data_IF_452838914381
#
_entry.id   IF_452838914381
#
_cell.length_a   1.000
_cell.length_b   1.000
_cell.length_c   1.000
_cell.angle_alpha   90.00
_cell.angle_beta   90.00
_cell.angle_gamma   90.00
#
_symmetry.space_group_name_H-M   'P 1'
#
loop_
_entity.id
_entity.type
_entity.pdbx_description
1 polymer ?
#
# COMPACT_ATOMS: atom_id res chain seq x y z
N UNK A 1 -59.40 15.31 -54.12
CA UNK A 1 -57.62 15.63 -53.79
C UNK A 1 -57.36 14.59 -52.46
N UNK A 2 -56.62 13.91 -52.74
CA UNK A 2 -55.62 13.29 -51.22
C UNK A 2 -54.71 14.04 -50.76
N UNK A 3 -54.88 14.54 -49.72
CA UNK A 3 -54.23 15.50 -49.11
C UNK A 3 -52.99 14.67 -48.06
N UNK A 4 -51.52 14.78 -48.81
CA UNK A 4 -50.39 13.71 -48.18
C UNK A 4 -49.91 14.72 -46.65
N UNK A 5 -50.39 15.75 -46.81
CA UNK A 5 -49.84 16.42 -45.49
C UNK A 5 -50.66 16.02 -43.99
N UNK A 6 -51.79 15.15 -44.65
CA UNK A 6 -52.52 14.93 -43.25
C UNK A 6 -52.16 13.50 -42.89
N UNK A 7 -51.83 12.63 -41.69
CA UNK A 7 -51.68 11.73 -41.11
C UNK A 7 -52.29 11.42 -39.69
N UNK A 8 -52.84 10.26 -39.70
CA UNK A 8 -53.98 9.61 -38.68
C UNK A 8 -53.21 8.22 -38.36
N UNK A 9 -53.43 8.60 -36.82
CA UNK A 9 -53.06 7.44 -36.21
C UNK A 9 -54.68 6.17 -35.83
N UNK A 10 -54.70 5.17 -36.01
CA UNK A 10 -55.68 4.55 -36.59
C UNK A 10 -55.76 3.26 -35.18
N UNK A 11 -56.97 3.31 -34.31
CA UNK A 11 -57.13 2.05 -33.04
C UNK A 11 -58.44 0.92 -33.57
N UNK A 12 -58.18 0.00 -34.12
CA UNK A 12 -59.27 -0.44 -34.54
C UNK A 12 -59.27 -2.16 -33.39
N UNK A 13 -60.42 -2.21 -33.30
CA UNK A 13 -61.01 -3.30 -32.84
C UNK A 13 -62.18 -4.49 -33.79
N UNK A 14 -61.79 -5.99 -33.57
CA UNK A 14 -62.59 -6.81 -34.62
C UNK A 14 -64.14 -6.99 -33.78
N UNK A 15 -65.16 -6.93 -33.98
CA UNK A 15 -66.41 -7.50 -33.55
C UNK A 15 -66.67 -8.46 -34.13
N UNK A 16 -68.10 -9.11 -33.70
CA UNK A 16 -68.16 -10.78 -34.05
C UNK A 16 -68.94 -10.17 -36.01
N UNK A 17 -69.28 -9.02 -36.29
CA UNK A 17 -69.77 -8.83 -37.55
C UNK A 17 -69.34 -7.88 -37.94
N UNK A 18 -67.95 -7.33 -37.84
CA UNK A 18 -67.09 -6.14 -38.52
C UNK A 18 -65.95 -5.73 -37.29
N UNK A 19 -65.35 -4.92 -37.45
CA UNK A 19 -64.41 -3.83 -37.13
C UNK A 19 -65.23 -2.49 -36.98
N UNK A 20 -64.53 -1.69 -35.91
CA UNK A 20 -64.68 -0.75 -34.89
C UNK A 20 -62.86 0.07 -35.50
N UNK A 21 -63.00 1.21 -35.91
CA UNK A 21 -62.10 1.86 -36.38
C UNK A 21 -61.81 3.67 -35.81
N UNK A 22 -61.70 4.01 -34.85
CA UNK A 22 -61.15 5.17 -34.35
C UNK A 22 -59.77 6.32 -35.32
N UNK A 23 -60.32 6.95 -35.80
CA UNK A 23 -58.79 7.41 -36.29
C UNK A 23 -58.87 8.85 -35.74
N UNK A 24 -57.61 8.84 -34.80
CA UNK A 24 -57.12 10.17 -34.26
C UNK A 24 -56.22 10.97 -34.51
N UNK A 25 -56.22 12.24 -34.96
CA UNK A 25 -55.37 13.05 -36.28
C UNK A 25 -53.80 13.19 -35.35
N UNK A 26 -52.86 12.82 -36.04
CA UNK A 26 -52.05 12.57 -35.38
C UNK A 26 -50.98 13.81 -35.01
N UNK A 27 -51.46 14.83 -35.32
CA UNK A 27 -50.89 16.23 -34.66
C UNK A 27 -51.38 16.31 -33.38
N UNK A 28 -52.78 16.36 -33.13
CA UNK A 28 -53.44 16.62 -32.00
C UNK A 28 -52.56 15.05 -31.16
N UNK A 29 -52.38 13.78 -31.21
CA UNK A 29 -51.84 13.19 -30.78
C UNK A 29 -50.61 13.47 -30.56
N UNK A 30 -49.82 14.05 -30.94
CA UNK A 30 -48.38 14.29 -30.80
C UNK A 30 -48.26 15.47 -29.82
N UNK A 31 -49.72 16.51 -29.66
CA UNK A 31 -49.47 17.83 -28.78
C UNK A 31 -49.83 17.24 -27.71
N UNK A 32 -50.62 16.25 -27.25
CA UNK A 32 -51.55 15.73 -26.22
C UNK A 32 -50.43 15.27 -25.52
N UNK A 33 -49.77 13.76 -26.36
CA UNK A 33 -48.33 13.32 -25.49
C UNK A 33 -47.24 13.86 -25.26
N UNK A 34 -47.08 15.15 -25.92
CA UNK A 34 -46.24 16.08 -25.76
C UNK A 34 -46.42 16.35 -24.57
N UNK A 35 -47.63 17.20 -23.89
CA UNK A 35 -47.96 17.50 -22.32
C UNK A 35 -47.79 16.36 -21.50
N UNK A 36 -48.17 15.40 -21.62
CA UNK A 36 -48.46 14.12 -21.14
C UNK A 36 -46.91 13.61 -20.65
N UNK A 37 -46.02 13.48 -21.83
CA UNK A 37 -44.67 13.56 -21.59
C UNK A 37 -43.71 14.01 -21.27
N UNK A 38 -43.73 15.68 -21.16
CA UNK A 38 -43.55 16.74 -20.46
C UNK A 38 -44.05 16.78 -18.77
N UNK A 39 -44.90 16.20 -18.87
CA UNK A 39 -45.55 16.43 -17.35
C UNK A 39 -45.23 14.91 -16.09
N UNK A 40 -44.84 14.09 -16.88
CA UNK A 40 -44.32 12.83 -16.89
C UNK A 40 -42.85 12.29 -16.14
N UNK A 41 -42.22 13.53 -16.83
CA UNK A 41 -40.70 13.82 -16.88
C UNK A 41 -40.25 14.68 -15.70
N UNK A 42 -41.55 15.83 -15.92
CA UNK A 42 -41.08 16.65 -14.71
C UNK A 42 -40.88 16.02 -13.31
N UNK A 43 -41.10 14.73 -12.91
CA UNK A 43 -40.82 14.77 -11.60
C UNK A 43 -39.64 13.44 -11.63
N UNK A 44 -39.11 13.14 -12.81
CA UNK A 44 -38.25 12.05 -12.42
C UNK A 44 -36.81 12.43 -12.47
N UNK A 45 -35.52 11.84 -12.22
CA UNK A 45 -34.37 12.23 -12.40
C UNK A 45 -34.01 11.02 -12.04
N UNK A 46 -32.29 11.04 -12.65
CA UNK A 46 -31.60 10.52 -12.39
C UNK A 46 -30.77 10.29 -11.63
N UNK A 47 -30.20 9.48 -10.46
CA UNK A 47 -29.41 9.59 -9.43
C UNK A 47 -30.01 11.04 -8.37
N UNK A 48 -28.94 11.54 -8.37
CA UNK A 48 -29.51 12.81 -7.22
C UNK A 48 -29.53 13.94 -8.44
N UNK A 49 -28.98 14.47 -9.21
CA UNK A 49 -28.63 15.64 -10.32
C UNK A 49 -28.58 15.12 -11.36
N UNK A 50 -29.09 14.18 -11.69
CA UNK A 50 -28.93 13.60 -13.31
C UNK A 50 -30.36 13.87 -13.71
N UNK A 51 -30.74 14.44 -15.34
CA UNK A 51 -31.59 15.24 -15.75
C UNK A 51 -31.99 14.17 -16.82
N UNK A 52 -33.25 14.43 -17.09
CA UNK A 52 -34.13 14.23 -18.09
C UNK A 52 -34.48 15.07 -19.49
N UNK A 53 -34.47 14.84 -20.43
CA UNK A 53 -34.01 15.86 -21.47
C UNK A 53 -34.86 14.55 -23.03
N UNK A 54 -36.35 15.13 -23.42
CA UNK A 54 -37.06 15.15 -24.39
C UNK A 54 -36.82 15.96 -25.31
N UNK A 55 -36.27 15.27 -26.73
CA UNK A 55 -36.62 16.42 -27.59
C UNK A 55 -37.27 15.61 -28.61
N UNK A 56 -37.19 16.54 -29.70
CA UNK A 56 -38.38 15.89 -30.85
C UNK A 56 -37.38 15.44 -31.80
N UNK A 57 -37.97 14.82 -33.25
CA UNK A 57 -37.63 14.35 -34.67
C UNK A 57 -36.35 15.00 -34.58
N UNK A 58 -36.39 16.69 -34.71
CA UNK A 58 -35.31 18.02 -35.36
C UNK A 58 -34.50 18.27 -34.21
N UNK A 59 -34.25 17.38 -32.86
CA UNK A 59 -33.45 17.79 -31.93
C UNK A 59 -33.59 19.32 -30.97
N UNK A 60 -34.62 19.50 -31.24
CA UNK A 60 -35.67 20.49 -30.18
C UNK A 60 -35.91 20.39 -29.17
N UNK A 61 -35.40 20.79 -27.84
CA UNK A 61 -36.01 20.45 -26.41
C UNK A 61 -37.37 20.69 -26.13
N UNK A 62 -38.26 19.51 -25.93
CA UNK A 62 -39.20 19.47 -25.73
C UNK A 62 -39.90 19.83 -24.20
N UNK A 63 -39.29 19.05 -23.47
CA UNK A 63 -38.93 18.92 -21.86
C UNK A 63 -37.72 18.85 -21.09
N UNK A 64 -37.37 19.43 -20.50
CA UNK A 64 -36.48 18.93 -19.61
C UNK A 64 -36.61 19.45 -18.22
N UNK A 65 -36.16 18.42 -17.06
CA UNK A 65 -35.97 18.82 -15.46
C UNK A 65 -34.69 19.53 -15.58
N UNK A 66 -35.44 20.98 -15.02
CA UNK A 66 -34.96 22.33 -14.99
C UNK A 66 -35.18 23.47 -16.12
N UNK A 67 -34.18 24.21 -16.37
CA UNK A 67 -34.03 25.85 -16.66
C UNK A 67 -32.69 25.39 -17.78
N UNK A 68 -32.72 24.50 -18.28
CA UNK A 68 -32.19 23.96 -19.53
C UNK A 68 -31.86 24.89 -21.03
N UNK A 69 -31.28 25.75 -21.09
CA UNK A 69 -31.45 26.10 -21.98
C UNK A 69 -31.29 25.89 -23.97
N UNK A 70 -32.10 26.12 -24.83
CA UNK A 70 -32.22 25.53 -25.65
C UNK A 70 -31.30 25.48 -26.64
N UNK A 71 -30.24 26.48 -26.37
CA UNK A 71 -28.50 26.36 -27.46
C UNK A 71 -28.01 24.94 -26.79
N UNK A 72 -27.84 24.23 -25.68
CA UNK A 72 -27.67 23.01 -25.73
C UNK A 72 -28.34 21.90 -26.00
N UNK A 73 -29.36 21.74 -26.75
CA UNK A 73 -29.82 21.10 -27.22
C UNK A 73 -29.14 20.42 -28.71
N UNK A 74 -28.94 21.19 -29.47
CA UNK A 74 -28.23 20.55 -30.80
C UNK A 74 -26.93 20.17 -30.52
N UNK A 75 -26.09 20.56 -29.66
CA UNK A 75 -24.75 19.63 -28.99
C UNK A 75 -25.53 18.52 -28.99
N UNK A 76 -26.23 18.19 -27.91
CA UNK A 76 -26.67 17.02 -27.34
C UNK A 76 -27.44 16.12 -28.23
N UNK A 77 -27.91 16.37 -29.44
CA UNK A 77 -28.68 15.84 -30.37
C UNK A 77 -27.97 15.29 -31.46
N UNK A 78 -26.76 16.20 -32.21
CA UNK A 78 -25.22 15.76 -32.79
C UNK A 78 -24.64 14.54 -32.20
N UNK A 79 -24.15 14.78 -30.76
CA UNK A 79 -23.47 14.02 -29.97
C UNK A 79 -23.87 12.42 -29.81
N UNK A 80 -25.94 12.31 -29.82
CA UNK A 80 -26.56 11.53 -29.63
C UNK A 80 -26.89 10.61 -31.14
N UNK A 81 -26.46 11.46 -32.05
CA UNK A 81 -26.69 10.87 -33.47
C UNK A 81 -25.12 10.26 -33.70
N UNK A 82 -24.29 10.68 -33.05
CA UNK A 82 -23.03 9.77 -33.48
C UNK A 82 -22.62 8.52 -32.82
N UNK A 83 -23.93 8.01 -31.87
CA UNK A 83 -23.79 6.93 -30.99
C UNK A 83 -24.50 5.65 -31.32
N UNK A 84 -25.69 6.39 -31.63
CA UNK A 84 -26.84 5.35 -31.94
C UNK A 84 -27.69 5.36 -30.31
N UNK A 85 -29.18 4.66 -30.70
CA UNK A 85 -29.78 4.61 -29.43
C UNK A 85 -29.51 3.76 -28.74
N UNK A 86 -29.46 3.57 -27.58
CA UNK A 86 -29.46 2.46 -26.08
C UNK A 86 -27.84 2.75 -25.85
N UNK A 87 -26.99 3.26 -26.78
CA UNK A 87 -25.91 3.37 -26.18
C UNK A 87 -25.32 4.67 -24.77
N UNK A 88 -24.16 3.89 -24.47
CA UNK A 88 -23.63 5.15 -23.12
C UNK A 88 -22.91 5.91 -23.67
N UNK A 89 -22.99 7.11 -24.28
CA UNK A 89 -21.74 8.14 -24.26
C UNK A 89 -21.42 9.29 -23.77
N UNK A 90 -20.53 9.80 -24.05
CA UNK A 90 -20.25 11.33 -23.14
C UNK A 90 -20.62 12.44 -23.53
N UNK A 91 -21.30 12.77 -22.99
CA UNK A 91 -21.24 14.92 -23.42
C UNK A 91 -21.09 15.92 -22.23
N UNK A 92 -21.14 16.93 -23.40
CA UNK A 92 -21.04 18.25 -22.16
C UNK A 92 -22.36 18.99 -21.94
N UNK A 93 -23.01 19.15 -20.72
CA UNK A 93 -24.03 19.62 -20.22
C UNK A 93 -24.00 20.56 -19.48
N UNK A 94 -24.13 21.90 -19.47
CA UNK A 94 -24.31 23.18 -18.89
C UNK A 94 -23.17 23.03 -18.48
N UNK A 95 -21.95 22.86 -18.91
CA UNK A 95 -20.50 23.00 -18.88
C UNK A 95 -19.67 22.39 -17.99
N UNK A 96 -20.50 20.76 -17.66
CA UNK A 96 -20.29 19.83 -16.87
C UNK A 96 -20.29 18.69 -17.59
N UNK A 97 -19.50 18.01 -17.63
CA UNK A 97 -18.70 16.25 -18.69
C UNK A 97 -20.17 15.21 -17.90
N UNK A 98 -21.10 14.93 -18.59
CA UNK A 98 -22.49 13.80 -18.06
C UNK A 98 -22.15 12.43 -18.90
N UNK A 99 -22.11 11.40 -18.61
CA UNK A 99 -22.66 10.10 -19.12
C UNK A 99 -24.27 10.47 -19.59
N UNK A 100 -24.33 9.86 -20.84
CA UNK A 100 -25.56 10.29 -21.52
C UNK A 100 -26.06 9.34 -21.97
N UNK A 101 -27.27 8.44 -22.23
CA UNK A 101 -28.08 7.35 -22.86
C UNK A 101 -29.64 7.82 -23.76
N UNK A 102 -29.55 7.68 -24.85
CA UNK A 102 -31.22 7.44 -25.03
C UNK A 102 -31.83 6.47 -25.72
N UNK A 103 -32.87 6.79 -25.95
CA UNK A 103 -33.90 5.66 -26.68
C UNK A 103 -35.02 6.63 -26.97
N UNK A 104 -35.38 5.92 -28.60
CA UNK A 104 -36.43 6.74 -29.38
C UNK A 104 -38.08 6.09 -29.59
N UNK A 105 -38.36 7.23 -29.34
CA UNK A 105 -40.05 6.24 -28.71
C UNK A 105 -41.22 7.06 -29.82
N UNK A 106 -41.50 6.54 -30.80
CA UNK A 106 -42.51 7.18 -31.39
C UNK A 106 -42.26 8.83 -32.23
N UNK A 107 -41.34 8.80 -32.11
CA UNK A 107 -40.58 10.36 -33.17
C UNK A 107 -39.85 11.17 -31.68
N UNK A 108 -40.00 10.34 -30.89
CA UNK A 108 -39.44 11.53 -29.35
C UNK A 108 -37.78 10.58 -28.85
N UNK A 109 -37.08 11.20 -28.58
CA UNK A 109 -35.76 11.31 -27.76
C UNK A 109 -35.97 11.39 -26.80
N UNK A 110 -35.71 10.34 -25.93
CA UNK A 110 -35.57 10.46 -24.46
C UNK A 110 -34.61 10.29 -23.70
N UNK A 111 -33.69 10.66 -23.38
CA UNK A 111 -32.14 10.97 -23.15
C UNK A 111 -31.81 11.23 -21.50
N UNK A 112 -31.41 10.51 -21.02
CA UNK A 112 -31.00 10.77 -19.82
C UNK A 112 -29.91 11.32 -19.32
N UNK A 113 -29.44 11.96 -18.83
CA UNK A 113 -28.00 12.62 -17.99
C UNK A 113 -28.04 12.50 -16.61
N UNK A 114 -26.52 11.82 -16.80
CA UNK A 114 -25.57 11.72 -15.24
C UNK A 114 -24.20 12.49 -15.08
N UNK A 115 -24.56 13.69 -14.25
CA UNK A 115 -23.11 14.24 -14.29
C UNK A 115 -22.16 13.15 -13.83
N UNK A 116 -20.86 13.04 -14.50
CA UNK A 116 -19.51 12.47 -14.08
C UNK A 116 -19.10 12.88 -12.93
N UNK A 117 -19.51 13.94 -12.31
CA UNK A 117 -18.92 14.11 -10.83
C UNK A 117 -19.63 13.61 -9.56
N UNK A 118 -20.86 12.93 -10.45
CA UNK A 118 -21.85 11.99 -9.43
C UNK A 118 -21.61 10.81 -9.67
N UNK A 119 -21.76 10.17 -10.26
CA UNK A 119 -21.43 8.75 -11.34
C UNK A 119 -20.04 8.45 -10.51
N UNK A 120 -19.05 9.45 -10.43
CA UNK A 120 -17.96 8.86 -9.69
C UNK A 120 -17.57 9.68 -8.45
N UNK A 121 -18.26 9.94 -7.90
CA UNK A 121 -18.63 10.42 -6.23
C UNK A 121 -18.28 8.86 -5.41
N UNK A 122 -18.69 8.36 -5.22
CA UNK A 122 -19.01 7.16 -4.81
C UNK A 122 -17.27 6.43 -5.14
N UNK A 123 -16.60 6.23 -6.29
CA UNK A 123 -15.69 5.99 -6.48
C UNK A 123 -14.51 6.71 -5.84
N UNK A 124 -14.65 8.01 -5.84
CA UNK A 124 -13.34 9.19 -5.13
C UNK A 124 -13.34 8.56 -3.87
N UNK A 125 -14.10 8.89 -3.25
CA UNK A 125 -14.45 8.49 -1.85
C UNK A 125 -13.84 7.12 -1.37
N UNK A 126 -14.15 6.26 -2.54
CA UNK A 126 -13.73 4.60 -2.14
C UNK A 126 -12.01 4.82 -2.01
N UNK A 127 -11.75 5.38 -3.47
CA UNK A 127 -10.00 5.40 -3.41
C UNK A 127 -9.31 6.02 -2.83
N UNK A 128 -9.86 7.34 -2.16
CA UNK A 128 -9.34 8.09 -0.51
C UNK A 128 -9.18 7.32 0.50
N UNK A 129 -10.55 6.85 0.99
CA UNK A 129 -10.39 5.77 1.68
C UNK A 129 -9.53 4.70 1.94
N UNK A 130 -9.14 4.24 0.28
CA UNK A 130 -8.28 2.71 0.43
C UNK A 130 -7.12 3.40 0.32
N UNK A 131 -7.10 4.39 -0.32
CA UNK A 131 -5.36 4.80 -0.01
C UNK A 131 -4.24 5.36 1.69
N UNK A 132 -5.78 6.12 2.03
CA UNK A 132 -5.48 6.32 3.35
C UNK A 132 -5.36 5.08 4.12
N UNK A 133 -6.11 3.74 3.69
CA UNK A 133 -5.82 2.19 4.51
C UNK A 133 -4.37 2.19 4.28
N UNK A 134 -3.95 2.21 3.17
CA UNK A 134 -3.06 1.44 2.84
C UNK A 134 -1.84 2.30 3.30
N UNK A 135 -1.37 3.40 3.27
CA UNK A 135 -0.55 3.84 3.72
C UNK A 135 -0.44 3.49 5.45
N UNK A 136 -1.49 3.68 5.93
CA UNK A 136 -1.68 2.79 7.72
C UNK A 136 -1.21 1.68 7.46
N UNK A 137 -1.43 0.74 6.88
CA UNK A 137 -1.13 -0.74 6.36
C UNK A 137 0.30 -0.77 6.71
N UNK A 138 1.36 0.29 5.54
CA UNK A 138 2.49 0.33 5.32
C UNK A 138 3.33 0.87 6.68
N UNK A 139 2.70 1.75 6.81
CA UNK A 139 3.46 2.57 8.20
C UNK A 139 3.08 1.88 9.37
N UNK A 140 2.23 0.75 9.35
CA UNK A 140 2.82 -0.10 10.62
C UNK A 140 3.24 -1.27 10.25
N UNK A 141 3.38 -1.65 9.30
CA UNK A 141 4.30 -3.29 8.86
C UNK A 141 5.92 -2.17 8.56
N UNK A 142 5.96 -1.09 8.92
CA UNK A 142 7.85 -0.81 8.54
C UNK A 142 7.76 -0.75 10.36
N UNK A 143 6.55 0.09 10.79
CA UNK A 143 7.06 -0.02 12.34
C UNK A 143 7.82 -1.55 13.04
N UNK A 144 6.77 -2.41 12.27
CA UNK A 144 6.84 -3.83 12.87
C UNK A 144 8.59 -4.47 12.38
N UNK A 145 8.54 -3.81 11.41
CA UNK A 145 10.07 -4.14 10.53
C UNK A 145 10.74 -3.46 11.40
N UNK A 146 10.88 -2.56 11.70
CA UNK A 146 11.71 -1.50 12.39
C UNK A 146 11.52 -2.39 13.47
N UNK A 147 11.46 -2.71 14.86
CA UNK A 147 10.70 -3.00 16.05
C UNK A 147 11.60 -4.36 16.05
N UNK A 148 11.73 -5.42 15.07
CA UNK A 148 11.76 -6.39 14.87
C UNK A 148 13.58 -6.36 14.45
N UNK A 149 14.26 -5.33 14.07
CA UNK A 149 15.68 -5.02 13.48
C UNK A 149 16.26 -4.45 14.81
N UNK A 150 15.65 -3.90 15.41
CA UNK A 150 16.35 -3.22 16.47
C UNK A 150 16.21 -3.93 17.17
N UNK A 151 15.36 -4.66 18.19
CA UNK A 151 15.35 -5.72 18.75
C UNK A 151 16.05 -6.90 18.97
N UNK A 152 16.23 -7.90 17.62
CA UNK A 152 16.75 -8.51 17.22
C UNK A 152 18.02 -8.82 16.75
N UNK A 153 18.33 -7.89 15.70
CA UNK A 153 19.91 -7.42 15.20
C UNK A 153 20.41 -6.22 15.99
N UNK A 154 20.04 -5.44 16.18
CA UNK A 154 20.67 -4.15 16.64
C UNK A 154 21.15 -4.17 17.68
N UNK A 155 19.80 -4.41 18.91
CA UNK A 155 20.63 -4.55 20.56
C UNK A 155 21.52 -5.84 20.18
N UNK A 156 21.01 -6.72 19.72
CA UNK A 156 22.56 -8.05 19.85
C UNK A 156 23.37 -7.90 19.48
N UNK A 157 23.64 -7.55 18.20
CA UNK A 157 25.32 -7.01 17.83
C UNK A 157 25.81 -5.85 18.81
N UNK A 158 25.09 -5.02 19.22
CA UNK A 158 25.74 -4.02 20.39
C UNK A 158 25.97 -4.90 21.55
N UNK A 159 25.17 -5.13 21.76
CA UNK A 159 25.58 -6.34 22.98
C UNK A 159 27.19 -7.15 22.94
N UNK A 160 26.95 -8.15 21.87
CA UNK A 160 28.16 -8.67 21.53
C UNK A 160 29.69 -7.79 21.21
N UNK A 161 29.63 -6.69 20.82
CA UNK A 161 30.63 -5.69 20.33
C UNK A 161 31.09 -5.01 22.22
N UNK A 162 29.54 -5.09 22.86
CA UNK A 162 30.37 -4.29 24.19
C UNK A 162 30.86 -5.37 24.95
N UNK A 163 30.59 -7.03 24.78
CA UNK A 163 31.06 -8.04 24.99
C UNK A 163 32.55 -8.52 25.04
N UNK A 164 32.61 -7.98 23.47
CA UNK A 164 33.62 -8.79 22.60
C UNK A 164 34.44 -7.40 23.46
N UNK A 165 34.49 -6.18 23.52
CA UNK A 165 35.43 -5.48 24.00
C UNK A 165 36.03 -5.99 25.69
N UNK A 166 35.28 -6.13 26.26
CA UNK A 166 35.78 -6.44 27.51
C UNK A 166 36.57 -7.81 27.20
N UNK A 167 36.61 -8.23 26.11
CA UNK A 167 37.39 -9.50 25.99
C UNK A 167 38.98 -9.28 25.66
N UNK A 168 38.84 -7.94 24.52
CA UNK A 168 39.75 -7.35 24.39
C UNK A 168 40.68 -6.68 24.85
N UNK A 169 39.66 -6.16 25.89
CA UNK A 169 40.48 -5.48 27.08
C UNK A 169 41.30 -5.65 28.23
N UNK A 170 41.14 -7.78 27.81
CA UNK A 170 41.79 -8.69 28.99
C UNK A 170 40.77 -9.29 29.74
N UNK A 171 39.37 -8.99 29.83
CA UNK A 171 38.77 -9.74 30.70
C UNK A 171 38.19 -11.13 29.88
N UNK A 172 39.07 -11.99 30.30
CA UNK A 172 38.90 -13.34 29.63
C UNK A 172 37.37 -13.89 30.38
N UNK A 173 36.98 -13.35 31.33
CA UNK A 173 35.90 -14.20 32.36
C UNK A 173 34.55 -14.10 31.71
N UNK A 174 34.28 -12.67 30.87
CA UNK A 174 32.96 -12.58 30.00
C UNK A 174 32.82 -13.54 29.30
N UNK A 175 31.41 -13.88 29.25
CA UNK A 175 30.95 -14.63 28.66
C UNK A 175 29.67 -14.07 27.65
N UNK A 176 30.24 -14.27 26.23
CA UNK A 176 29.12 -14.00 25.33
C UNK A 176 28.15 -14.39 25.05
N UNK A 177 26.75 -13.81 25.37
CA UNK A 177 25.48 -15.24 25.57
C UNK A 177 24.03 -14.17 24.52
N UNK A 178 24.31 -14.41 23.57
CA UNK A 178 23.40 -13.63 22.56
C UNK A 178 22.63 -14.74 22.27
N UNK A 179 21.60 -15.16 22.24
CA UNK A 179 20.32 -16.21 22.06
C UNK A 179 18.83 -16.16 20.73
N UNK A 180 19.28 -14.56 20.70
CA UNK A 180 18.43 -13.80 19.78
C UNK A 180 17.70 -14.65 18.35
N UNK A 181 18.81 -15.56 17.67
CA UNK A 181 18.65 -16.07 16.30
C UNK A 181 19.86 -16.98 16.49
N UNK A 182 19.27 -18.32 15.94
CA UNK A 182 20.20 -19.15 14.94
C UNK A 182 21.50 -18.89 14.97
N UNK A 183 21.51 -17.78 13.86
CA UNK A 183 23.05 -17.26 13.90
C UNK A 183 23.86 -17.00 14.85
N UNK A 184 23.22 -15.82 15.75
CA UNK A 184 23.90 -14.98 16.57
C UNK A 184 24.07 -16.49 18.02
N UNK A 185 23.70 -17.24 18.19
CA UNK A 185 23.90 -18.58 19.28
C UNK A 185 25.06 -18.66 18.54
N UNK A 186 24.96 -19.47 17.31
CA UNK A 186 26.76 -19.65 16.70
C UNK A 186 27.55 -19.11 16.68
N UNK A 187 27.43 -18.00 16.99
CA UNK A 187 28.42 -16.68 16.60
C UNK A 187 28.93 -16.62 17.99
N UNK A 188 28.17 -16.59 18.84
CA UNK A 188 28.49 -16.65 20.66
C UNK A 188 29.03 -17.46 20.97
N UNK A 189 28.58 -19.03 20.51
CA UNK A 189 29.65 -20.00 20.91
C UNK A 189 30.83 -20.01 20.09
N UNK A 190 30.87 -19.56 19.13
CA UNK A 190 32.05 -20.00 18.39
C UNK A 190 33.53 -18.87 18.93
N UNK A 191 32.55 -17.76 19.57
CA UNK A 191 33.36 -16.40 20.34
C UNK A 191 33.93 -17.26 21.30
N UNK A 192 32.79 -17.61 22.26
CA UNK A 192 33.26 -18.55 23.67
C UNK A 192 34.65 -19.91 23.74
N UNK A 193 34.20 -20.31 22.29
CA UNK A 193 35.52 -21.28 21.96
C UNK A 193 36.71 -20.94 21.84
N UNK A 194 36.81 -19.53 21.06
CA UNK A 194 37.83 -19.02 20.47
C UNK A 194 38.52 -18.35 21.97
N UNK A 195 37.86 -17.54 23.10
CA UNK A 195 38.09 -17.17 24.64
C UNK A 195 38.73 -18.34 25.22
N UNK A 196 37.70 -19.33 25.09
CA UNK A 196 38.38 -20.83 26.04
C UNK A 196 40.19 -21.32 25.64
N UNK A 197 40.02 -21.31 23.97
CA UNK A 197 41.00 -21.37 23.75
C UNK A 197 42.59 -20.68 23.99
N UNK A 198 42.23 -19.16 24.31
CA UNK A 198 43.22 -18.25 24.80
C UNK A 198 43.30 -18.38 26.11
N UNK A 199 42.47 -18.92 26.98
CA UNK A 199 42.51 -18.87 28.42
C UNK A 199 43.59 -20.52 28.25
N UNK A 200 42.92 -21.18 27.39
CA UNK A 200 44.11 -22.12 27.52
C UNK A 200 45.41 -22.29 27.39
N UNK A 201 45.73 -21.38 26.34
CA UNK A 201 46.95 -21.28 25.81
C UNK A 201 47.84 -20.58 26.40
N UNK A 202 47.59 -19.20 27.41
CA UNK A 202 47.78 -18.14 28.48
C UNK A 202 48.14 -19.19 30.01
N UNK A 203 47.08 -19.90 29.72
CA UNK A 203 47.43 -21.16 31.09
C UNK A 203 49.22 -22.09 30.91
N UNK A 204 48.57 -21.82 29.59
CA UNK A 204 50.05 -23.36 29.03
C UNK A 204 51.02 -22.18 29.44
N UNK A 205 51.30 -21.04 28.86
CA UNK A 205 52.63 -20.16 28.96
C UNK A 205 52.97 -19.51 30.20
N UNK A 206 52.09 -19.71 31.23
CA UNK A 206 52.32 -19.39 32.30
C UNK A 206 52.45 -20.66 33.35
N UNK A 207 52.18 -22.08 33.01
CA UNK A 207 53.07 -23.15 33.65
C UNK A 207 54.43 -23.03 32.62
N UNK A 208 54.59 -22.93 31.68
CA UNK A 208 56.10 -22.82 30.95
C UNK A 208 57.14 -22.13 31.62
N UNK A 209 56.49 -20.78 32.13
CA UNK A 209 57.00 -20.27 32.87
C UNK A 209 57.40 -20.38 34.37
N UNK A 210 56.32 -20.67 35.06
CA UNK A 210 56.45 -21.26 36.57
C UNK A 210 57.77 -22.83 36.54
N UNK A 211 57.42 -23.03 35.41
CA UNK A 211 58.83 -24.16 35.06
C UNK A 211 59.58 -23.96 34.98
N UNK A 212 60.31 -22.95 34.02
CA UNK A 212 61.55 -21.87 33.92
C UNK A 212 61.90 -21.55 34.82
N UNK A 213 61.33 -20.67 35.89
CA UNK A 213 61.83 -20.42 37.23
C UNK A 213 62.33 -21.18 38.15
N UNK A 214 61.40 -22.55 38.28
CA UNK A 214 61.89 -22.97 38.99
C UNK A 214 63.18 -24.04 38.62
N UNK A 215 63.46 -24.40 37.57
CA UNK A 215 64.66 -24.66 36.73
C UNK A 215 65.87 -24.06 37.39
N UNK A 216 65.74 -22.28 37.02
CA UNK A 216 66.70 -21.75 37.47
C UNK A 216 66.96 -21.38 38.90
N UNK A 217 65.53 -21.76 39.59
CA UNK A 217 66.09 -21.59 41.44
C UNK A 217 66.94 -23.05 41.86
N UNK A 218 67.21 -23.73 41.02
CA UNK A 218 67.42 -25.56 41.65
C UNK A 218 69.27 -25.42 40.57
N UNK A 219 68.88 -25.01 39.26
CA UNK A 219 70.70 -24.92 38.50
C UNK A 219 71.74 -24.37 39.51
N UNK A 220 70.99 -23.12 40.48
CA UNK A 220 72.16 -22.14 41.47
C UNK A 220 72.94 -23.52 42.08
N UNK A 221 73.92 -23.62 42.02
CA UNK A 221 75.02 -24.91 42.86
C UNK A 221 75.33 -23.83 44.52
N UNK A 222 74.78 -24.97 45.34
CA UNK A 222 74.49 -24.95 46.74
C UNK A 222 76.25 -24.67 46.91
N UNK A 223 76.70 -23.96 46.23
CA UNK A 223 78.21 -23.71 46.72
C UNK A 223 78.22 -23.07 48.14
N UNK A 224 77.13 -22.03 48.55
CA UNK A 224 77.27 -21.61 49.98
C UNK A 224 77.29 -22.80 50.86
N UNK A 225 76.77 -24.10 51.19
CA UNK A 225 77.61 -24.87 52.12
C UNK A 225 79.09 -25.22 51.75
N UNK A 226 79.18 -25.48 50.69
CA UNK A 226 80.76 -26.12 50.51
C UNK A 226 81.53 -24.96 51.00
N UNK A 227 81.48 -23.24 50.78
CA UNK A 227 82.47 -22.14 50.87
C UNK A 227 82.64 -21.86 52.51
N UNK A 228 81.08 -21.89 53.15
CA UNK A 228 80.52 -21.70 54.23
C UNK A 228 81.73 -22.06 55.27
N UNK A 229 82.03 -23.51 54.84
CA UNK A 229 83.42 -23.83 55.90
C UNK A 229 84.32 -23.51 55.71
N UNK A 230 84.88 -22.53 55.25
CA UNK A 230 86.50 -21.77 55.19
C UNK A 230 85.92 -20.36 55.74
N UNK A 231 86.29 -19.85 56.81
CA UNK A 231 86.27 -18.44 56.81
C UNK A 231 87.48 -17.26 55.88
N UNK A 232 87.76 -17.72 54.73
CA UNK A 232 88.67 -16.99 54.39
C UNK A 232 88.30 -16.10 52.81
N UNK A 233 86.94 -16.45 52.49
CA UNK A 233 86.07 -15.95 51.44
C UNK A 233 85.42 -15.86 51.87
N UNK A 234 84.70 -14.44 50.83
CA UNK A 234 83.09 -14.17 50.48
C UNK A 234 82.27 -13.93 49.73
N UNK A 235 81.57 -15.40 49.52
CA UNK A 235 81.25 -15.36 47.88
C UNK A 235 79.73 -14.24 48.25
N UNK A 236 79.99 -13.35 47.00
CA UNK A 236 78.70 -12.85 46.85
C UNK A 236 78.26 -13.47 45.06
N UNK A 237 77.01 -13.73 44.83
CA UNK A 237 76.32 -14.19 43.82
C UNK A 237 75.19 -13.68 43.66
N UNK A 238 74.50 -12.79 42.97
CA UNK A 238 73.18 -12.23 42.08
C UNK A 238 72.39 -12.87 41.08
N UNK A 239 71.51 -13.30 41.38
CA UNK A 239 71.08 -13.88 39.72
C UNK A 239 69.87 -12.60 39.31
N UNK A 240 70.12 -12.32 38.18
CA UNK A 240 68.97 -11.54 37.56
C UNK A 240 67.96 -12.20 36.54
N UNK A 241 66.90 -12.46 37.35
CA UNK A 241 66.17 -13.22 36.16
C UNK A 241 65.43 -12.29 35.09
N UNK A 242 65.64 -12.96 33.84
CA UNK A 242 65.69 -12.47 32.59
C UNK A 242 64.02 -12.10 32.20
N UNK A 243 63.08 -12.59 33.24
CA UNK A 243 61.74 -11.84 33.22
C UNK A 243 60.99 -11.98 35.12
N UNK A 244 60.64 -10.72 35.49
CA UNK A 244 60.03 -10.71 36.32
C UNK A 244 58.94 -10.79 36.14
N UNK A 245 58.01 -11.84 37.07
CA UNK A 245 56.82 -12.49 37.18
C UNK A 245 55.89 -11.87 37.71
N UNK A 246 55.04 -9.91 37.64
CA UNK A 246 54.34 -9.91 38.05
C UNK A 246 53.25 -9.32 37.08
#
# INVERSE_FOLDING_TARGET
AFDASTSRKYAGMAIQDGFVQVGYDARNFLDDLTAEVAASVKNRHVGQTGVFVVTDETGSIISTYGDAADAVAGQLADDAAAVGADQLFTTQFEGQECYAMYEEVEGYRIMALLPASEANASRNASVLIIAFMEVLVFAALFLVIYAVLKLVVVRSVRTMNRQLGQITEGNLNVVVDVRTASEFSSLSDGINQTVGALKESLALVRSDLDMAASIQANTLPDVTSAIAARNEFDLHAGMRPAREVG
#
